data_IF_209574871841
#
_entry.id   IF_209574871841
#
_cell.length_a   1.000
_cell.length_b   1.000
_cell.length_c   1.000
_cell.angle_alpha   90.00
_cell.angle_beta   90.00
_cell.angle_gamma   90.00
#
_symmetry.space_group_name_H-M   'P 1'
#
loop_
_entity.id
_entity.type
_entity.pdbx_description
1 polymer ?
#
# COMPACT_ATOMS: atom_id res chain seq x y z
N UNK A 1 11.84 -3.27 -8.66
CA UNK A 1 9.78 -4.14 -8.38
C UNK A 1 10.15 -5.39 -8.92
N UNK A 2 9.82 -6.60 -8.18
CA UNK A 2 9.46 -7.85 -8.64
C UNK A 2 8.38 -8.08 -9.80
N UNK A 3 7.18 -7.09 -9.50
CA UNK A 3 6.03 -6.91 -10.43
C UNK A 3 6.72 -7.13 -11.91
N UNK A 4 7.77 -5.78 -12.18
CA UNK A 4 8.06 -5.55 -13.30
C UNK A 4 9.18 -6.28 -13.72
N UNK A 5 9.56 -6.90 -13.02
CA UNK A 5 10.94 -8.13 -13.57
C UNK A 5 10.32 -9.36 -13.79
N UNK A 6 9.13 -9.56 -13.50
CA UNK A 6 8.37 -10.94 -13.71
C UNK A 6 7.04 -10.61 -14.32
N UNK A 7 6.40 -9.68 -14.93
CA UNK A 7 5.57 -9.12 -15.46
C UNK A 7 4.23 -9.57 -14.76
N UNK A 8 4.02 -9.20 -13.19
CA UNK A 8 3.37 -9.91 -12.55
C UNK A 8 1.98 -8.79 -12.12
N UNK A 9 0.48 -9.45 -12.20
CA UNK A 9 -0.33 -8.36 -11.91
C UNK A 9 -0.58 -7.97 -10.31
N UNK A 10 -0.74 -7.05 -10.18
CA UNK A 10 -0.37 -6.24 -8.66
C UNK A 10 -1.55 -5.66 -8.37
N UNK A 11 -2.23 -6.54 -7.53
CA UNK A 11 -3.68 -6.31 -6.67
C UNK A 11 -2.89 -5.96 -4.92
N UNK A 12 -4.33 -5.00 -4.52
CA UNK A 12 -4.00 -4.61 -3.48
C UNK A 12 -5.08 -5.31 -2.43
N UNK A 13 -5.06 -5.85 -1.31
CA UNK A 13 -6.31 -5.98 -0.72
C UNK A 13 -6.35 -5.31 0.54
N UNK A 14 -8.02 -5.32 0.68
CA UNK A 14 -8.05 -4.36 2.09
C UNK A 14 -9.55 -5.35 2.95
N UNK A 15 -9.16 -5.25 3.99
CA UNK A 15 -10.11 -5.97 5.09
C UNK A 15 -10.68 -4.78 5.86
N UNK A 16 -12.15 -5.10 5.95
CA UNK A 16 -12.78 -4.13 6.60
C UNK A 16 -13.38 -5.27 8.16
N UNK A 17 -13.59 -4.46 9.14
CA UNK A 17 -14.21 -5.30 9.96
C UNK A 17 -15.70 -4.89 10.00
N UNK A 18 -16.40 -5.89 9.92
CA UNK A 18 -17.82 -5.16 9.95
C UNK A 18 -18.79 -5.68 11.01
N UNK A 19 -18.33 -6.29 12.27
CA UNK A 19 -18.92 -6.69 13.41
C UNK A 19 -17.57 -7.54 13.91
N UNK A 20 -18.18 -7.72 15.42
CA UNK A 20 -17.17 -8.48 16.32
C UNK A 20 -17.09 -10.30 15.30
N UNK A 21 -16.13 -10.58 15.21
CA UNK A 21 -16.08 -12.14 14.57
C UNK A 21 -16.00 -12.17 12.71
N UNK A 22 -16.28 -10.83 12.32
CA UNK A 22 -16.95 -10.82 11.28
C UNK A 22 -16.00 -9.45 10.06
N UNK A 23 -15.44 -10.27 9.04
CA UNK A 23 -14.54 -9.06 8.38
C UNK A 23 -14.87 -9.40 6.98
N UNK A 24 -14.82 -8.50 6.18
CA UNK A 24 -15.13 -8.20 4.69
C UNK A 24 -13.43 -8.04 3.79
N UNK A 25 -13.12 -9.00 2.83
CA UNK A 25 -12.18 -8.58 2.19
C UNK A 25 -12.76 -7.82 0.72
N UNK A 26 -11.87 -7.66 0.45
CA UNK A 26 -12.03 -6.48 -1.17
C UNK A 26 -10.84 -6.65 -1.80
N UNK A 27 -10.56 -7.12 -2.69
CA UNK A 27 -9.19 -7.19 -3.74
C UNK A 27 -9.43 -6.09 -5.12
N UNK A 28 -7.87 -5.18 -4.71
CA UNK A 28 -7.95 -4.25 -5.77
C UNK A 28 -7.39 -4.32 -6.99
N UNK A 29 -7.58 -3.97 -7.68
CA UNK A 29 -6.70 -3.75 -8.82
C UNK A 29 -6.00 -2.90 -8.90
N UNK A 30 -4.64 -2.65 -8.52
CA UNK A 30 -4.05 -1.77 -8.76
C UNK A 30 -2.93 -1.78 -10.20
N UNK A 31 -2.86 -2.70 -11.07
CA UNK A 31 -2.09 -3.12 -12.45
C UNK A 31 -2.26 -4.38 -12.67
N UNK A 32 -2.67 -4.50 -14.09
CA UNK A 32 -2.00 -5.85 -14.99
C UNK A 32 -0.76 -5.79 -15.84
N UNK A 33 -0.51 -4.54 -16.09
CA UNK A 33 1.01 -3.94 -16.96
C UNK A 33 1.83 -3.45 -16.01
N UNK A 34 2.37 -4.07 -15.02
CA UNK A 34 3.59 -3.93 -14.01
C UNK A 34 4.78 -2.29 -14.71
N UNK A 35 4.51 -3.67 -15.71
CA UNK A 35 6.49 -2.84 -17.10
C UNK A 35 5.73 -1.53 -17.32
N UNK A 36 4.26 -0.76 -17.26
CA UNK A 36 4.24 0.41 -18.26
C UNK A 36 4.41 1.69 -17.50
N UNK A 37 5.09 1.49 -16.34
CA UNK A 37 4.65 2.42 -14.98
C UNK A 37 6.02 2.66 -14.72
N UNK A 38 6.25 4.25 -14.15
CA UNK A 38 7.42 4.64 -14.28
C UNK A 38 7.82 4.12 -12.83
N UNK A 39 9.04 3.92 -12.52
CA UNK A 39 9.22 3.76 -11.04
C UNK A 39 9.09 4.70 -10.28
N UNK A 40 8.39 3.67 -8.57
CA UNK A 40 8.18 4.69 -7.76
C UNK A 40 6.02 4.92 -7.76
N UNK A 41 5.92 4.92 -8.83
CA UNK A 41 4.49 4.95 -9.46
C UNK A 41 2.95 3.89 -8.81
N UNK A 42 3.79 2.51 -8.88
CA UNK A 42 2.68 1.08 -8.57
C UNK A 42 2.73 1.47 -7.20
N UNK A 43 3.77 1.66 -6.49
CA UNK A 43 3.84 2.06 -5.10
C UNK A 43 3.23 3.30 -4.60
N UNK A 44 3.06 4.30 -5.11
CA UNK A 44 2.40 5.71 -4.78
C UNK A 44 1.20 5.09 -4.95
N UNK A 45 0.30 4.97 -5.75
CA UNK A 45 -0.83 4.17 -5.74
C UNK A 45 -1.35 3.52 -4.64
N UNK A 46 -0.48 1.93 -4.15
CA UNK A 46 -0.42 1.25 -3.01
C UNK A 46 -0.45 1.74 -1.77
N UNK A 47 0.25 3.47 -1.86
CA UNK A 47 0.17 4.13 -0.60
C UNK A 47 -0.95 4.77 -0.46
N UNK A 48 -1.30 4.96 -1.30
CA UNK A 48 -2.52 6.09 -2.16
C UNK A 48 -3.97 5.52 -1.47
N UNK A 49 -4.31 4.03 -1.26
CA UNK A 49 -5.12 3.26 -1.21
C UNK A 49 -4.78 2.82 0.62
N UNK A 50 -3.84 2.81 0.65
CA UNK A 50 -3.23 1.99 2.16
C UNK A 50 -4.06 3.22 2.97
N UNK A 51 -3.60 4.40 2.70
CA UNK A 51 -3.89 6.03 3.56
C UNK A 51 -5.70 5.76 3.45
N UNK A 52 -6.27 5.43 2.30
CA UNK A 52 -7.69 5.93 2.18
C UNK A 52 -7.80 4.21 3.21
N UNK A 53 -7.58 3.43 3.28
CA UNK A 53 -8.12 2.52 3.97
C UNK A 53 -7.91 2.59 5.49
N UNK A 54 -6.95 3.53 5.67
CA UNK A 54 -6.73 3.81 7.22
C UNK A 54 -7.97 4.78 7.66
N UNK A 55 -8.22 5.62 6.93
CA UNK A 55 -8.94 6.94 6.68
C UNK A 55 -10.46 6.50 7.55
N UNK A 56 -10.86 5.08 6.71
CA UNK A 56 -12.45 4.61 6.59
C UNK A 56 -12.07 4.09 8.33
N UNK A 57 -11.01 3.08 8.58
CA UNK A 57 -11.01 2.39 9.93
C UNK A 57 -10.03 2.56 11.00
N UNK A 58 -9.46 4.07 11.19
CA UNK A 58 -8.10 4.71 12.10
C UNK A 58 -7.45 3.51 13.37
N UNK A 59 -8.74 3.28 13.94
CA UNK A 59 -8.93 2.23 15.04
C UNK A 59 -8.16 0.92 14.72
N UNK A 60 -8.40 0.38 13.49
CA UNK A 60 -7.72 -0.85 13.04
C UNK A 60 -5.90 -0.69 12.74
N UNK A 61 -5.52 0.28 12.30
CA UNK A 61 -4.59 0.80 12.25
C UNK A 61 -3.31 0.53 13.06
N UNK A 62 -2.45 -0.05 12.66
CA UNK A 62 -0.76 -0.19 13.99
C UNK A 62 -0.25 0.84 14.48
N UNK A 63 -0.62 1.79 14.90
CA UNK A 63 -0.48 3.03 15.10
C UNK A 63 0.60 3.04 15.89
N UNK A 64 1.20 1.92 16.58
CA UNK A 64 2.09 1.76 17.39
C UNK A 64 4.02 1.59 16.79
N UNK A 65 3.89 1.73 15.38
CA UNK A 65 4.77 1.43 14.21
C UNK A 65 5.45 2.68 14.25
N UNK A 66 7.08 2.93 14.77
CA UNK A 66 7.34 4.20 13.78
C UNK A 66 7.51 4.63 12.86
N UNK A 67 6.17 4.62 11.81
CA UNK A 67 6.65 4.38 10.22
C UNK A 67 7.59 5.36 9.94
N UNK A 68 7.41 6.86 10.03
CA UNK A 68 7.82 8.07 9.72
C UNK A 68 8.96 8.30 10.56
N UNK A 69 10.49 7.35 11.48
CA UNK A 69 11.30 7.57 12.07
C UNK A 69 12.17 8.19 10.83
N UNK A 70 12.20 8.21 9.83
CA UNK A 70 13.43 7.98 8.68
C UNK A 70 12.82 9.25 7.81
N UNK A 71 11.78 9.96 8.08
CA UNK A 71 11.07 10.83 6.93
C UNK A 71 11.87 12.34 6.60
N UNK A 72 13.01 12.47 7.62
CA UNK A 72 13.77 13.56 7.04
C UNK A 72 15.17 13.09 6.93
N UNK A 73 15.29 11.27 6.97
CA UNK A 73 16.68 11.04 7.10
C UNK A 73 17.37 10.49 5.94
N UNK A 74 16.97 11.29 4.60
CA UNK A 74 17.40 10.48 3.04
C UNK A 74 18.54 10.83 2.87
N UNK A 75 19.22 9.43 2.59
CA UNK A 75 20.85 9.55 2.25
C UNK A 75 21.24 10.18 1.20
N UNK A 76 22.47 11.02 1.06
CA UNK A 76 22.40 12.43 0.09
C UNK A 76 22.43 11.81 -1.33
N UNK A 77 23.01 9.87 -1.49
CA UNK A 77 22.88 10.02 -2.68
C UNK A 77 21.51 9.48 -3.04
N UNK A 78 20.19 9.69 -2.78
CA UNK A 78 19.17 9.44 -3.22
C UNK A 78 18.06 10.72 -3.24
N UNK A 79 18.58 11.59 -2.62
CA UNK A 79 18.03 13.25 -2.34
C UNK A 79 17.76 13.40 -3.80
#
# INVERSE_FOLDING_TARGET
MLSKKFDLVVINYVTRKIKRGYYETEFQLITDTPTKFNNYEITDQYIALTEQNIMQQPELYLWSHKRFKHRNKVPAKFQ
#
